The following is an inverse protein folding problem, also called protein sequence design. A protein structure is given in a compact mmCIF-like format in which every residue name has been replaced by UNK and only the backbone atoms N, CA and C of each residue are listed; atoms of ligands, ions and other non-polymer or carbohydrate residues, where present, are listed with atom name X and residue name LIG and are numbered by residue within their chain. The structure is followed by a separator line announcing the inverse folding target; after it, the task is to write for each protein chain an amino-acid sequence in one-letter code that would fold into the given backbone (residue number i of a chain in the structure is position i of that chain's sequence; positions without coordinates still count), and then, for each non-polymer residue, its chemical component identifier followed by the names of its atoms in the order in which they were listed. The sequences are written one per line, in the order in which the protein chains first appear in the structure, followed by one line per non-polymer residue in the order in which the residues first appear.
data_IF_382692074229
#
_entry.id   IF_382692074229
#
_cell.length_a   1.000
_cell.length_b   1.000
_cell.length_c   1.000
_cell.angle_alpha   90.00
_cell.angle_beta   90.00
_cell.angle_gamma   90.00
#
_symmetry.space_group_name_H-M   'P 1'
#
loop_
_entity.id
_entity.type
_entity.pdbx_description
1 polymer ?
#
# COMPACT_ATOMS: atom_id res chain seq x y z
N UNK A 1 -0.19 -21.84 -2.56
CA UNK A 1 1.18 -20.59 -3.20
C UNK A 1 0.37 -19.70 -2.09
N UNK A 2 1.11 -18.69 -0.87
CA UNK A 2 0.48 -17.76 -0.38
C UNK A 2 0.64 -17.10 -1.00
N UNK A 3 -0.38 -16.21 -1.59
CA UNK A 3 0.10 -15.07 -2.30
C UNK A 3 0.38 -14.00 -2.07
N UNK A 4 1.57 -13.06 -1.59
CA UNK A 4 1.88 -12.38 -0.91
C UNK A 4 1.09 -11.03 -1.07
N UNK A 5 0.42 -10.73 0.03
CA UNK A 5 -0.69 -10.03 0.20
C UNK A 5 -0.48 -8.50 -0.54
N UNK A 6 0.66 -8.28 -0.37
CA UNK A 6 1.14 -6.89 -0.52
C UNK A 6 2.11 -5.78 -1.95
N UNK A 7 2.30 -7.94 -2.69
CA UNK A 7 2.79 -7.57 -3.79
C UNK A 7 4.16 -7.39 -4.06
N UNK A 8 5.09 -7.57 -2.80
CA UNK A 8 6.88 -7.00 -2.49
C UNK A 8 6.77 -5.43 -2.03
N UNK A 9 5.60 -4.75 -1.16
CA UNK A 9 5.46 -3.71 -1.20
C UNK A 9 5.51 -3.76 0.56
N UNK A 10 6.77 -3.04 1.20
CA UNK A 10 6.98 -3.01 2.40
C UNK A 10 5.94 -2.50 3.65
N UNK A 11 5.43 -0.86 2.68
CA UNK A 11 4.51 -0.18 3.80
C UNK A 11 3.05 -0.13 2.82
N UNK A 12 2.26 0.35 4.04
CA UNK A 12 0.66 0.34 3.59
C UNK A 12 0.33 1.69 3.80
N UNK A 13 -0.45 3.06 3.48
CA UNK A 13 -0.82 4.07 3.71
C UNK A 13 -2.14 3.91 3.37
N UNK A 14 -2.96 3.92 5.37
CA UNK A 14 -4.40 4.36 5.29
C UNK A 14 -4.41 5.43 5.21
N UNK A 15 -5.48 6.28 4.29
CA UNK A 15 -6.53 6.87 4.64
C UNK A 15 -7.95 6.68 4.72
N UNK A 16 -8.58 7.18 6.09
CA UNK A 16 -9.71 7.05 6.53
C UNK A 16 -10.24 8.17 6.83
N UNK A 17 -11.40 8.41 6.12
CA UNK A 17 -12.47 9.35 6.36
C UNK A 17 -13.32 9.23 7.62
N UNK A 18 -13.36 10.13 8.85
CA UNK A 18 -13.87 10.07 10.23
C UNK A 18 -15.06 9.85 10.23
N UNK A 19 -15.95 10.90 9.32
CA UNK A 19 -17.09 11.18 8.84
C UNK A 19 -18.12 10.36 8.21
N UNK A 20 -17.82 9.41 7.87
CA UNK A 20 -18.13 7.85 7.18
C UNK A 20 -17.48 7.04 7.30
N UNK A 21 -16.47 6.64 8.23
CA UNK A 21 -15.66 5.70 8.33
C UNK A 21 -15.10 5.01 6.99
N UNK A 22 -15.13 5.23 5.82
CA UNK A 22 -14.56 5.00 4.75
C UNK A 22 -13.17 4.64 4.94
N UNK A 23 -12.69 3.74 4.45
CA UNK A 23 -10.99 3.65 4.33
C UNK A 23 -10.36 3.20 3.30
N UNK A 24 -9.56 4.00 3.04
CA UNK A 24 -8.29 3.55 1.44
C UNK A 24 -7.13 3.38 1.59
N UNK A 25 -6.87 2.16 1.51
CA UNK A 25 -5.58 1.87 1.74
C UNK A 25 -4.71 2.36 0.23
N UNK A 26 -3.14 2.27 0.12
CA UNK A 26 -2.30 2.64 -1.16
C UNK A 26 -1.12 1.42 -0.66
N UNK A 27 -0.51 0.85 -1.24
CA UNK A 27 1.00 0.42 -0.86
C UNK A 27 2.10 0.95 -1.62
N UNK A 28 2.31 1.08 -0.70
CA UNK A 28 4.31 1.57 -0.89
C UNK A 28 4.94 0.67 -1.75
N UNK A 29 5.18 0.38 -2.29
CA UNK A 29 6.35 -0.11 -2.61
C UNK A 29 7.85 1.01 -2.44
N UNK A 30 8.56 0.45 -1.90
CA UNK A 30 9.95 1.57 -2.14
C UNK A 30 10.31 1.76 -3.50
N UNK A 31 11.07 3.12 -3.74
CA UNK A 31 11.40 3.01 -5.08
C UNK A 31 12.58 1.94 -5.11
N UNK A 32 12.36 1.47 -6.27
CA UNK A 32 13.28 0.72 -7.66
C UNK A 32 14.61 1.76 -7.50
N UNK A 33 15.81 1.41 -6.59
CA UNK A 33 16.81 2.07 -7.15
C UNK A 33 16.67 2.11 -8.74
N UNK A 34 15.59 2.10 -9.85
CA UNK A 34 16.05 1.85 -10.89
C UNK A 34 14.46 2.49 -11.84
N UNK A 35 14.45 3.82 -11.79
CA UNK A 35 14.20 4.59 -13.35
C UNK A 35 15.11 5.11 -13.71
N UNK A 36 15.76 4.30 -14.89
CA UNK A 36 17.03 4.32 -16.05
C UNK A 36 15.81 4.85 -17.20
#
# INVERSE_FOLDING_TARGET
MEVDPLGGSKYLILIVDEGSGCMKGFSLRAKSDNEE
#
